data_IF_502419765197
#
_entry.id   IF_502419765197
#
_cell.length_a   1.000
_cell.length_b   1.000
_cell.length_c   1.000
_cell.angle_alpha   90.00
_cell.angle_beta   90.00
_cell.angle_gamma   90.00
#
_symmetry.space_group_name_H-M   'P 1'
#
loop_
_entity.id
_entity.type
_entity.pdbx_description
1 polymer ?
#
# COMPACT_ATOMS: atom_id res chain seq x y z
N UNK A 1 6.38 -31.83 7.02
CA UNK A 1 7.71 -30.49 6.92
C UNK A 1 7.27 -29.43 6.12
N UNK A 2 7.35 -28.35 6.72
CA UNK A 2 6.51 -27.00 5.80
C UNK A 2 7.47 -26.68 5.10
N UNK A 3 7.39 -26.26 3.82
CA UNK A 3 8.26 -25.28 3.04
C UNK A 3 8.65 -24.11 3.28
N UNK A 4 9.81 -24.12 2.89
CA UNK A 4 9.67 -21.98 3.35
C UNK A 4 8.74 -21.55 2.46
N UNK A 5 8.30 -22.10 1.17
CA UNK A 5 7.92 -20.97 0.14
C UNK A 5 6.03 -21.33 0.83
N UNK A 6 5.58 -21.88 1.58
CA UNK A 6 4.06 -22.24 2.38
C UNK A 6 4.65 -21.12 3.68
N UNK A 7 5.45 -21.20 4.20
CA UNK A 7 5.27 -20.54 5.40
C UNK A 7 5.37 -18.82 4.84
N UNK A 8 6.12 -18.61 3.95
CA UNK A 8 5.65 -17.21 3.38
C UNK A 8 4.37 -16.63 2.78
N UNK A 9 3.85 -17.88 1.84
CA UNK A 9 2.62 -17.46 1.89
C UNK A 9 1.72 -17.49 2.88
N UNK A 10 1.67 -18.61 3.80
CA UNK A 10 0.82 -18.12 5.16
C UNK A 10 1.14 -16.93 5.79
N UNK A 11 2.17 -16.38 5.94
CA UNK A 11 2.78 -15.19 6.91
C UNK A 11 3.12 -13.87 6.31
N UNK A 12 2.97 -14.01 4.87
CA UNK A 12 3.16 -12.12 4.06
C UNK A 12 2.25 -12.99 2.98
N UNK A 13 1.08 -13.77 2.82
CA UNK A 13 0.31 -14.03 1.55
C UNK A 13 -0.64 -12.59 0.91
N UNK A 14 -0.65 -13.04 -0.24
CA UNK A 14 -1.75 -12.11 -0.68
C UNK A 14 -2.94 -11.75 -0.12
N UNK A 15 -3.29 -12.76 0.72
CA UNK A 15 -4.84 -12.78 1.32
C UNK A 15 -5.07 -11.76 2.43
N UNK A 16 -3.80 -10.72 2.65
CA UNK A 16 -3.81 -9.97 4.01
C UNK A 16 -4.45 -8.56 3.70
N UNK A 17 -4.66 -8.08 4.41
CA UNK A 17 -5.72 -7.21 3.54
C UNK A 17 -5.23 -5.55 4.84
N UNK A 18 -4.33 -4.70 4.13
CA UNK A 18 -3.56 -3.56 5.04
C UNK A 18 -4.93 -2.40 5.34
N UNK A 19 -4.93 -1.15 5.83
CA UNK A 19 -5.62 -0.71 5.92
C UNK A 19 -5.17 0.60 6.15
N UNK A 20 -5.51 2.08 5.89
CA UNK A 20 -4.76 3.36 6.33
C UNK A 20 -6.01 4.73 5.82
N UNK A 21 -6.21 4.95 7.04
CA UNK A 21 -6.89 6.57 7.28
C UNK A 21 -5.90 7.26 6.69
N UNK A 22 -7.02 8.59 6.01
CA UNK A 22 -6.36 9.66 5.65
C UNK A 22 -7.28 10.47 6.51
N UNK A 23 -6.79 11.34 7.19
CA UNK A 23 -7.52 12.38 8.16
C UNK A 23 -6.92 13.83 8.13
N UNK A 24 -7.28 14.40 7.77
CA UNK A 24 -7.56 15.65 8.78
C UNK A 24 -7.94 16.60 9.65
N UNK A 25 -7.85 17.10 10.38
CA UNK A 25 -8.08 17.41 11.85
C UNK A 25 -8.86 16.46 12.28
N UNK A 26 -7.84 15.62 13.07
CA UNK A 26 -8.78 14.23 13.42
C UNK A 26 -10.07 13.24 13.18
N UNK A 27 -10.86 13.62 11.60
CA UNK A 27 -11.14 13.69 10.83
C UNK A 27 -11.52 12.61 10.41
N UNK A 28 -11.54 11.15 9.73
CA UNK A 28 -11.51 10.15 8.66
C UNK A 28 -12.24 10.96 7.56
N UNK A 29 -10.95 11.34 6.75
CA UNK A 29 -11.91 11.56 5.27
C UNK A 29 -11.60 10.55 4.36
N UNK A 30 -10.83 9.49 4.10
CA UNK A 30 -10.90 8.30 3.12
C UNK A 30 -9.96 7.28 4.30
N UNK A 31 -10.56 5.53 3.89
CA UNK A 31 -10.00 4.98 4.66
C UNK A 31 -9.41 3.75 3.00
N UNK A 32 -8.15 3.91 2.70
CA UNK A 32 -7.50 2.93 2.08
C UNK A 32 -7.09 1.41 2.38
N UNK A 33 -7.90 0.11 1.52
CA UNK A 33 -7.42 -0.62 2.34
C UNK A 33 -6.80 -1.22 0.54
N UNK A 34 -5.67 -2.09 0.80
CA UNK A 34 -5.20 -2.92 -0.51
C UNK A 34 -4.35 -4.17 0.50
N UNK A 35 -4.00 -5.23 -0.56
CA UNK A 35 -3.97 -6.68 -0.47
C UNK A 35 -2.41 -6.21 -0.54
N UNK A 36 -1.41 -7.12 -0.37
CA UNK A 36 0.40 -6.98 -0.26
C UNK A 36 0.72 -6.87 -1.63
N UNK A 37 1.67 -5.69 -1.85
CA UNK A 37 2.58 -5.87 -3.31
C UNK A 37 3.13 -6.78 -3.60
N UNK A 38 3.44 -7.75 -4.51
CA UNK A 38 4.13 -9.01 -4.97
C UNK A 38 4.97 -8.55 -6.16
N UNK A 39 5.84 -9.81 -5.99
CA UNK A 39 6.99 -8.73 -7.24
C UNK A 39 6.27 -9.04 -8.59
N UNK A 40 5.38 -10.00 -8.80
CA UNK A 40 5.13 -9.54 -9.96
C UNK A 40 3.88 -7.84 -10.28
N UNK A 41 3.28 -7.92 -9.56
CA UNK A 41 2.76 -7.16 -9.68
C UNK A 41 3.62 -5.67 -9.68
N UNK A 42 4.91 -5.69 -8.97
CA UNK A 42 5.63 -4.70 -9.01
C UNK A 42 6.40 -4.31 -10.64
N UNK A 43 6.47 -5.47 -11.02
CA UNK A 43 6.98 -5.21 -12.21
C UNK A 43 6.14 -4.83 -13.75
N UNK A 44 4.86 -5.53 -13.02
CA UNK A 44 3.68 -4.72 -14.38
C UNK A 44 3.30 -3.17 -14.01
N UNK A 45 3.54 -2.99 -12.88
CA UNK A 45 3.35 -1.49 -12.84
C UNK A 45 4.08 -1.09 -13.49
N UNK A 46 5.39 -1.26 -12.95
CA UNK A 46 6.90 -1.04 -13.36
C UNK A 46 7.26 -0.51 -15.00
N UNK A 47 6.53 -1.45 -15.54
CA UNK A 47 6.46 -1.06 -17.24
C UNK A 47 5.13 -0.61 -17.54
N UNK A 48 4.46 0.04 -16.96
CA UNK A 48 3.76 1.02 -17.60
C UNK A 48 3.95 2.33 -17.13
N UNK A 49 5.05 2.56 -16.17
CA UNK A 49 5.40 3.99 -15.68
C UNK A 49 6.74 4.39 -16.29
N UNK A 50 7.03 5.71 -15.85
CA UNK A 50 8.57 6.00 -16.68
C UNK A 50 9.52 5.14 -15.52
N UNK A 51 10.49 4.33 -16.04
CA UNK A 51 11.68 3.77 -14.97
C UNK A 51 12.55 4.64 -14.36
N UNK A 52 12.54 5.66 -14.79
CA UNK A 52 13.57 7.07 -13.94
C UNK A 52 12.89 7.70 -13.22
N UNK A 53 11.39 7.47 -12.88
CA UNK A 53 10.54 8.23 -12.31
C UNK A 53 9.55 7.63 -10.91
N UNK A 54 10.53 7.89 -9.63
CA UNK A 54 10.03 6.82 -8.79
C UNK A 54 8.41 7.23 -8.49
N UNK A 55 8.32 8.64 -8.67
CA UNK A 55 6.49 9.61 -8.42
C UNK A 55 5.44 8.44 -9.43
N UNK A 56 5.98 8.36 -10.24
CA UNK A 56 5.26 7.94 -11.16
C UNK A 56 4.98 6.36 -10.95
N UNK A 57 6.10 5.91 -10.99
CA UNK A 57 5.73 4.32 -10.02
C UNK A 57 4.76 4.48 -8.86
N UNK A 58 4.96 5.73 -7.80
CA UNK A 58 4.37 5.10 -6.04
C UNK A 58 2.76 6.00 -7.02
N UNK A 59 2.67 6.75 -7.86
CA UNK A 59 1.24 7.01 -7.67
C UNK A 59 0.66 5.87 -9.07
N UNK A 60 1.27 5.38 -9.79
CA UNK A 60 0.52 3.73 -10.11
C UNK A 60 -0.14 2.83 -9.36
N UNK A 61 1.35 2.90 -8.42
CA UNK A 61 0.62 1.75 -7.42
C UNK A 61 -0.66 2.23 -6.43
N UNK A 62 -0.67 3.53 -6.25
CA UNK A 62 -1.74 3.06 -5.41
C UNK A 62 -3.06 3.49 -6.03
N UNK A 63 -2.49 3.73 -6.98
CA UNK A 63 -4.25 3.79 -8.37
C UNK A 63 -4.78 2.45 -8.67
N UNK A 64 -3.40 1.76 -8.42
CA UNK A 64 -3.73 0.50 -8.79
C UNK A 64 -4.74 -0.78 -7.78
N UNK A 65 -3.94 -0.23 -6.62
CA UNK A 65 -4.02 -1.06 -5.32
C UNK A 65 -4.52 -0.41 -4.13
N UNK A 66 -5.01 0.45 -4.30
CA UNK A 66 -6.32 1.13 -3.32
C UNK A 66 -7.91 0.67 -3.97
N UNK A 67 -8.18 -0.06 -2.24
CA UNK A 67 -9.65 -0.70 -3.10
C UNK A 67 -10.61 0.38 -1.09
N UNK A 68 -11.74 0.19 -1.53
CA UNK A 68 -12.36 0.29 -0.23
C UNK A 68 -12.75 -0.78 0.82
N UNK A 69 -13.94 -0.51 1.49
CA UNK A 69 -13.29 -2.01 2.47
C UNK A 69 -14.55 -3.12 1.88
N UNK A 70 -14.62 -2.59 0.90
CA UNK A 70 -15.84 -3.93 -0.13
C UNK A 70 -14.57 -4.47 -0.90
N UNK A 71 -13.60 -3.90 -1.33
CA UNK A 71 -12.47 -4.40 -2.24
C UNK A 71 -12.79 -3.94 -3.76
N UNK A 72 -13.63 -2.70 -3.69
CA UNK A 72 -14.08 -2.16 -5.06
C UNK A 72 -13.02 -1.27 -5.48
N UNK A 73 -12.14 -0.99 -6.13
CA UNK A 73 -10.89 0.18 -6.45
C UNK A 73 -11.65 1.56 -6.31
N UNK A 74 -10.69 2.38 -5.52
CA UNK A 74 -11.26 3.82 -5.14
C UNK A 74 -10.71 4.60 -6.35
N UNK A 75 -9.82 4.18 -7.19
CA UNK A 75 -9.36 4.94 -8.47
C UNK A 75 -9.31 4.70 -9.58
N UNK A 76 -9.61 5.15 -10.59
CA UNK A 76 -9.77 4.63 -12.23
C UNK A 76 -7.93 5.14 -12.37
N UNK A 77 -7.82 4.47 -13.95
CA UNK A 77 -6.90 4.93 -14.46
C UNK A 77 -6.88 6.51 -14.88
N UNK A 78 -8.48 6.62 -15.40
CA UNK A 78 -8.27 8.23 -15.73
C UNK A 78 -7.96 9.49 -14.60
N UNK A 79 -8.18 8.48 -13.27
CA UNK A 79 -7.88 9.72 -12.30
C UNK A 79 -5.99 10.58 -12.25
N UNK A 80 -5.63 9.41 -12.76
CA UNK A 80 -3.90 9.52 -12.32
C UNK A 80 -3.83 11.40 -12.93
N UNK A 81 -3.90 12.07 -13.85
CA UNK A 81 -3.89 13.33 -14.08
C UNK A 81 -4.38 14.51 -13.33
N UNK A 82 -5.49 13.94 -12.52
CA UNK A 82 -6.17 14.86 -11.83
C UNK A 82 -5.75 14.66 -10.04
N UNK A 83 -5.19 13.59 -10.01
CA UNK A 83 -4.57 12.94 -8.78
C UNK A 83 -2.44 13.90 -8.69
N UNK A 84 -1.87 13.86 -10.06
CA UNK A 84 -0.60 14.69 -9.67
C UNK A 84 -1.28 16.35 -10.01
N UNK A 85 -2.40 16.54 -10.12
CA UNK A 85 -2.28 18.08 -10.60
C UNK A 85 -3.16 19.17 -9.71
N UNK A 86 -4.09 17.92 -8.77
CA UNK A 86 -5.13 18.85 -8.48
C UNK A 86 -5.26 18.81 -6.82
N UNK A 87 -4.35 17.45 -6.65
CA UNK A 87 -4.58 16.56 -4.75
C UNK A 87 -2.96 17.18 -4.31
N UNK A 88 -2.97 17.92 -3.09
CA UNK A 88 -1.84 17.77 -2.39
C UNK A 88 -1.11 16.45 -2.39
N UNK A 89 0.08 16.73 -2.83
CA UNK A 89 1.04 15.95 -2.71
C UNK A 89 1.66 15.57 -1.62
N UNK A 90 1.89 16.01 -0.20
CA UNK A 90 2.22 15.07 0.96
C UNK A 90 1.07 14.26 1.21
N UNK A 91 -0.27 14.09 0.90
CA UNK A 91 -1.35 13.11 1.11
C UNK A 91 -1.20 12.10 0.22
N UNK A 92 -1.02 12.32 -0.91
CA UNK A 92 -0.27 11.15 -1.91
C UNK A 92 0.34 10.55 -1.33
N UNK A 93 1.47 10.96 -1.04
CA UNK A 93 2.90 10.33 -0.11
C UNK A 93 2.53 9.54 1.13
N UNK A 94 1.65 9.95 1.86
CA UNK A 94 1.16 9.43 2.78
C UNK A 94 0.58 8.36 2.36
N UNK A 95 -0.36 8.13 1.74
CA UNK A 95 -0.95 6.99 1.19
C UNK A 95 0.39 5.95 0.59
N UNK A 96 1.31 6.59 0.08
CA UNK A 96 2.15 6.01 -0.72
C UNK A 96 2.88 5.14 0.18
N UNK A 97 3.01 5.93 1.33
CA UNK A 97 4.41 5.70 2.11
C UNK A 97 4.22 4.50 2.74
N UNK A 98 2.39 4.20 3.57
CA UNK A 98 1.72 3.36 3.98
C UNK A 98 1.80 2.12 3.45
N UNK A 99 1.80 1.74 1.77
CA UNK A 99 1.61 0.87 1.51
C UNK A 99 2.93 0.37 1.43
N UNK A 100 3.73 1.40 0.88
CA UNK A 100 5.48 0.25 1.10
C UNK A 100 5.60 0.10 2.43
N UNK A 101 4.96 0.69 3.56
CA UNK A 101 6.09 0.36 4.48
C UNK A 101 5.36 -0.70 5.70
N UNK A 102 4.00 -0.90 5.47
CA UNK A 102 2.83 -1.90 5.80
C UNK A 102 3.27 -3.14 6.56
N UNK A 103 4.04 -3.83 5.93
CA UNK A 103 4.90 -4.77 6.48
C UNK A 103 5.91 -4.91 7.25
N UNK A 104 7.10 -3.51 7.28
CA UNK A 104 8.07 -3.32 8.30
C UNK A 104 7.17 -2.51 9.31
N UNK A 105 6.38 -1.88 9.36
CA UNK A 105 5.78 -1.45 10.70
C UNK A 105 5.30 -2.45 11.30
N UNK A 106 4.58 -3.20 10.28
CA UNK A 106 3.93 -4.36 11.34
C UNK A 106 4.82 -5.31 12.38
N UNK A 107 6.06 -5.70 11.53
CA UNK A 107 7.10 -6.82 12.63
C UNK A 107 7.55 -5.58 13.61
N UNK A 108 7.72 -4.13 13.29
CA UNK A 108 8.48 -3.19 14.11
C UNK A 108 7.72 -3.32 15.46
N UNK A 109 6.19 -3.11 15.67
CA UNK A 109 5.52 -3.24 16.29
C UNK A 109 4.97 -4.34 17.28
N UNK A 110 5.50 -5.97 16.54
CA UNK A 110 5.40 -7.13 16.54
C UNK A 110 6.71 -7.32 17.51
N UNK A 111 8.15 -6.54 16.97
CA UNK A 111 9.10 -6.30 18.18
C UNK A 111 8.81 -5.51 19.27
N UNK A 112 8.04 -4.51 19.27
CA UNK A 112 8.43 -3.74 20.68
C UNK A 112 7.05 -4.30 21.22
N UNK A 113 6.60 -5.02 20.47
CA UNK A 113 5.12 -5.87 21.51
C UNK A 113 5.99 -7.43 22.34
N UNK A 114 6.90 -7.67 21.90
CA UNK A 114 7.56 -8.66 22.31
C UNK A 114 8.70 -7.99 23.52
N UNK A 115 9.45 -6.97 23.55
CA UNK A 115 10.05 -6.09 24.21
C UNK A 115 9.38 -5.99 25.35
N UNK A 116 8.10 -5.30 25.34
CA UNK A 116 7.31 -5.19 26.62
C UNK A 116 7.16 -6.12 26.78
N UNK A 117 6.73 -7.44 26.63
CA UNK A 117 5.94 -8.56 27.34
C UNK A 117 7.50 -9.43 28.49
N UNK A 118 8.34 -8.75 28.26
CA UNK A 118 9.76 -9.41 29.40
C UNK A 118 9.72 -8.48 29.96
#
# INVERSE_FOLDING_TARGET
MTRAVDLLKNKFGVSQLYKHDVKQDKEIILTVYWHPLTIAEREAIQKKTNSDDTNDFALQMMIEKSLDKDGVRLFQDGDKASLRREVEASILQDIQLAMINAGADKEVEEAKADLKSQ
#
